data_IF_741725034912
#
_entry.id   IF_741725034912
#
_cell.length_a   1.000
_cell.length_b   1.000
_cell.length_c   1.000
_cell.angle_alpha   90.00
_cell.angle_beta   90.00
_cell.angle_gamma   90.00
#
_symmetry.space_group_name_H-M   'P 1'
#
loop_
_entity.id
_entity.type
_entity.pdbx_description
1 polymer ?
#
# COMPACT_ATOMS: atom_id res chain seq x y z
N UNK A 1 16.59 -14.49 0.28
CA UNK A 1 17.40 -13.58 -0.57
C UNK A 1 17.15 -12.41 -0.09
N UNK A 2 18.38 -11.58 -0.10
CA UNK A 2 18.52 -9.97 0.41
C UNK A 2 18.52 -9.28 -0.69
N UNK A 3 17.23 -8.28 -1.26
CA UNK A 3 17.80 -7.44 -1.99
C UNK A 3 17.95 -6.29 -1.36
N UNK A 4 19.07 -5.75 -2.24
CA UNK A 4 19.48 -4.00 -1.99
C UNK A 4 18.66 -3.12 -1.95
N UNK A 5 18.57 -2.06 -1.17
CA UNK A 5 17.54 -1.05 -1.47
C UNK A 5 16.16 -1.48 -0.88
N UNK A 6 15.83 -2.55 -0.24
CA UNK A 6 14.57 -3.44 0.35
C UNK A 6 13.82 -3.16 1.22
N UNK A 7 13.15 -2.88 1.63
CA UNK A 7 12.65 -2.45 3.23
C UNK A 7 11.08 -2.88 3.53
N UNK A 8 11.11 -3.98 4.60
CA UNK A 8 9.89 -4.60 5.14
C UNK A 8 8.90 -2.92 5.58
N UNK A 9 8.01 -2.63 5.25
CA UNK A 9 6.82 -1.84 5.64
C UNK A 9 5.59 -2.32 5.76
N UNK A 10 4.45 -1.48 6.78
CA UNK A 10 3.23 -2.00 6.68
C UNK A 10 2.73 -1.33 6.25
N UNK A 11 1.65 -2.45 5.48
CA UNK A 11 0.58 -1.60 4.12
C UNK A 11 -0.50 -1.61 5.05
N UNK A 12 -1.50 -1.10 4.92
CA UNK A 12 -2.61 -1.18 5.28
C UNK A 12 -3.71 -0.93 4.08
N UNK A 13 -4.74 -1.60 4.47
CA UNK A 13 -5.87 -1.91 3.23
C UNK A 13 -6.95 -1.69 4.00
N UNK A 14 -7.76 -0.59 3.24
CA UNK A 14 -8.76 -0.72 3.54
C UNK A 14 -10.38 -0.29 2.29
N UNK A 15 -11.31 -0.75 3.01
CA UNK A 15 -12.35 -1.14 1.76
C UNK A 15 -13.61 0.03 1.75
N UNK A 16 -13.76 0.56 0.72
CA UNK A 16 -14.48 2.07 0.94
C UNK A 16 -15.10 1.58 -0.83
N UNK A 17 -16.45 2.08 -0.18
CA UNK A 17 -17.33 2.21 -1.05
C UNK A 17 -16.96 2.59 -2.80
N UNK A 18 -16.57 2.32 -4.01
CA UNK A 18 -15.98 2.70 -5.45
C UNK A 18 -16.56 4.01 -5.53
N UNK A 19 -16.51 5.45 -4.96
CA UNK A 19 -17.21 6.36 -5.32
C UNK A 19 -16.77 7.92 -5.12
N UNK A 20 -17.18 8.62 -5.74
CA UNK A 20 -15.90 9.83 -5.66
C UNK A 20 -15.85 10.92 -4.69
N UNK A 21 -14.80 10.67 -4.37
CA UNK A 21 -14.49 11.74 -2.95
C UNK A 21 -14.32 10.90 -1.57
N UNK A 22 -14.28 9.08 -1.93
CA UNK A 22 -14.08 8.53 -0.55
C UNK A 22 -12.03 8.64 -0.29
N UNK A 23 -11.22 8.74 -1.92
CA UNK A 23 -9.84 8.93 -1.28
C UNK A 23 -9.73 9.97 -0.27
N UNK A 24 -10.32 11.05 -0.87
CA UNK A 24 -10.39 13.07 -0.25
C UNK A 24 -10.73 12.69 1.55
N UNK A 25 -11.97 12.11 1.65
CA UNK A 25 -12.11 11.69 2.88
C UNK A 25 -11.29 10.71 3.90
N UNK A 26 -10.66 9.82 3.33
CA UNK A 26 -9.41 9.04 3.89
C UNK A 26 -8.25 9.91 4.03
N UNK A 27 -7.98 10.20 2.93
CA UNK A 27 -6.75 11.39 2.81
C UNK A 27 -7.18 12.90 4.01
N UNK A 28 -8.03 13.01 4.41
CA UNK A 28 -8.50 14.16 5.02
C UNK A 28 -8.42 13.29 6.53
N UNK A 29 -8.56 12.46 6.94
CA UNK A 29 -8.58 12.20 8.08
C UNK A 29 -6.88 11.63 8.76
N UNK A 30 -6.03 11.44 7.83
CA UNK A 30 -5.04 10.95 7.57
C UNK A 30 -4.24 12.62 7.92
N UNK A 31 -4.30 13.40 7.30
CA UNK A 31 -3.88 14.67 7.09
C UNK A 31 -4.24 15.53 8.81
N UNK A 32 -5.69 15.51 9.31
CA UNK A 32 -5.88 16.18 10.66
C UNK A 32 -4.99 15.58 11.84
N UNK A 33 -5.07 13.99 11.49
CA UNK A 33 -3.76 13.03 12.37
C UNK A 33 -2.74 13.79 12.75
N UNK A 34 -1.41 14.35 11.39
CA UNK A 34 -0.69 14.58 10.78
C UNK A 34 0.42 13.58 10.37
N UNK A 35 -0.61 12.43 9.90
CA UNK A 35 -0.14 11.22 8.89
C UNK A 35 0.40 11.74 7.34
N UNK A 36 1.53 10.99 6.84
CA UNK A 36 1.90 11.36 5.72
C UNK A 36 1.55 9.91 5.33
N UNK A 37 1.42 10.42 4.00
CA UNK A 37 0.94 9.01 2.78
C UNK A 37 2.51 9.07 2.02
N UNK A 38 3.19 7.37 2.43
CA UNK A 38 4.74 7.19 1.56
C UNK A 38 4.04 6.54 0.09
N UNK A 39 3.25 5.79 0.19
CA UNK A 39 2.49 4.94 -1.12
C UNK A 39 0.98 5.39 -0.85
N UNK A 40 0.05 4.85 -2.37
CA UNK A 40 -1.19 4.66 -2.63
C UNK A 40 -1.49 4.00 -3.28
N UNK A 41 -2.23 3.12 -3.75
CA UNK A 41 -2.67 1.95 -4.85
C UNK A 41 -4.12 1.85 -4.34
N UNK A 42 -4.78 1.83 -5.45
CA UNK A 42 -6.69 1.27 -5.29
C UNK A 42 -6.81 0.35 -6.53
N UNK A 43 -7.66 -0.48 -6.42
CA UNK A 43 -8.58 -1.39 -6.94
C UNK A 43 -9.81 -1.63 -6.85
N UNK A 44 -10.37 -0.95 -7.78
CA UNK A 44 -12.20 -1.19 -7.56
C UNK A 44 -13.06 -2.54 -8.11
N UNK A 45 -13.85 -3.24 -7.64
CA UNK A 45 -14.26 -3.96 -8.12
C UNK A 45 -16.03 -4.42 -7.23
N UNK A 46 -17.13 -5.01 -7.86
CA UNK A 46 -18.30 -4.89 -7.60
C UNK A 46 -18.51 -3.75 -6.63
N UNK A 47 -18.50 -1.96 -7.28
CA UNK A 47 -19.16 -1.73 -6.45
C UNK A 47 -18.34 -1.20 -5.06
N UNK A 48 -16.77 -1.52 -4.95
CA UNK A 48 -16.25 -1.02 -3.62
C UNK A 48 -14.60 -1.11 -4.07
N UNK A 49 -13.49 -0.31 -3.76
CA UNK A 49 -12.55 0.10 -3.75
C UNK A 49 -11.70 -0.71 -2.65
N UNK A 50 -10.92 -1.55 -3.06
CA UNK A 50 -9.85 -1.82 -2.08
C UNK A 50 -8.60 -0.34 -2.46
N UNK A 51 -8.12 0.14 -1.06
CA UNK A 51 -6.97 1.42 -1.07
C UNK A 51 -6.39 0.91 -0.29
N UNK A 52 -4.99 0.69 -1.13
CA UNK A 52 -3.66 0.04 -0.14
C UNK A 52 -2.75 1.40 0.22
N UNK A 53 -2.44 1.49 1.49
CA UNK A 53 -1.45 2.28 1.47
C UNK A 53 -0.40 2.56 2.54
N UNK A 54 0.56 2.78 2.72
CA UNK A 54 1.92 2.93 3.51
C UNK A 54 1.80 4.22 3.82
N UNK A 55 1.81 4.07 5.33
CA UNK A 55 1.54 5.48 5.68
C UNK A 55 2.98 5.53 6.20
N UNK A 56 3.62 6.94 6.74
CA UNK A 56 4.97 6.99 7.75
C UNK A 56 4.49 6.56 9.09
N UNK A 57 3.58 6.14 9.04
CA UNK A 57 2.85 5.87 11.25
C UNK A 57 1.77 5.02 10.55
N UNK A 58 1.93 3.71 10.73
CA UNK A 58 1.13 2.74 10.17
C UNK A 58 -0.27 2.53 10.92
N UNK A 59 0.47 2.17 12.49
CA UNK A 59 -0.83 2.02 13.34
C UNK A 59 -1.45 3.43 13.80
N UNK A 60 -0.89 4.32 13.51
CA UNK A 60 -1.70 5.38 14.25
C UNK A 60 -2.70 5.94 12.89
N UNK A 61 -1.98 5.53 11.54
CA UNK A 61 -2.97 5.53 10.52
C UNK A 61 -4.35 4.50 10.47
N UNK A 62 -3.79 3.57 10.93
CA UNK A 62 -5.26 2.26 11.16
C UNK A 62 -5.89 2.81 12.17
N UNK A 63 -5.81 3.23 13.54
CA UNK A 63 -6.61 4.15 14.70
C UNK A 63 -6.91 5.24 14.13
N UNK A 64 -6.40 5.98 13.63
CA UNK A 64 -7.28 7.23 12.89
C UNK A 64 -8.71 7.09 11.62
N UNK A 65 -8.30 6.03 11.05
CA UNK A 65 -9.03 5.18 9.86
C UNK A 65 -10.46 4.26 10.92
N UNK A 66 -9.93 3.88 12.15
CA UNK A 66 -10.93 2.91 12.13
C UNK A 66 -12.31 3.72 13.38
N UNK A 67 -11.34 4.52 14.06
CA UNK A 67 -11.83 5.70 14.56
C UNK A 67 -13.28 6.46 13.92
N UNK A 68 -12.99 6.96 12.52
CA UNK A 68 -14.15 7.18 11.83
C UNK A 68 -14.67 6.01 11.02
N UNK A 69 -14.73 5.13 11.61
CA UNK A 69 -16.07 3.76 11.01
C UNK A 69 -15.32 3.30 9.61
N UNK A 70 -13.89 3.17 9.00
CA UNK A 70 -13.17 2.46 8.19
C UNK A 70 -13.04 0.78 9.21
N UNK A 71 -12.84 0.13 7.88
CA UNK A 71 -12.51 -1.37 7.86
C UNK A 71 -11.19 -0.97 7.45
N UNK A 72 -10.62 -1.57 8.39
CA UNK A 72 -8.73 -1.50 7.86
C UNK A 72 -8.23 -2.84 8.85
N UNK A 73 -7.57 -3.33 7.29
CA UNK A 73 -6.63 -4.81 7.62
C UNK A 73 -5.34 -4.27 7.77
N UNK A 74 -4.23 -5.07 8.10
CA UNK A 74 -2.58 -4.17 7.81
C UNK A 74 -1.81 -5.66 7.40
N UNK A 75 -0.92 -5.52 6.40
CA UNK A 75 0.23 -6.77 6.18
C UNK A 75 1.76 -6.12 5.96
N UNK A 76 2.44 -6.92 5.93
CA UNK A 76 3.96 -6.72 5.94
C UNK A 76 4.20 -7.06 4.29
N UNK A 77 4.18 -5.89 3.50
CA UNK A 77 4.94 -5.83 2.20
C UNK A 77 6.49 -5.09 1.61
N UNK A 78 6.80 -5.97 0.90
CA UNK A 78 8.44 -5.51 0.37
C UNK A 78 8.08 -4.05 0.14
N UNK A 79 8.47 -2.98 0.23
CA UNK A 79 9.49 -2.45 -0.47
C UNK A 79 11.03 -2.52 -1.66
N UNK A 80 10.69 -2.12 -2.56
CA UNK A 80 12.33 -2.19 -3.37
C UNK A 80 12.48 -0.99 -4.32
N UNK A 81 13.83 -0.11 -3.76
CA UNK A 81 14.01 0.55 -4.81
C UNK A 81 15.05 -0.16 -6.20
N UNK A 82 14.07 0.35 -7.33
CA UNK A 82 14.94 -0.30 -8.76
C UNK A 82 15.82 1.04 -9.51
N UNK A 83 16.58 0.47 -10.28
CA UNK A 83 16.96 1.57 -11.36
C UNK A 83 15.82 2.28 -11.84
N UNK A 84 16.26 3.68 -12.11
CA UNK A 84 15.36 4.02 -13.54
C UNK A 84 15.63 3.90 -15.15
N UNK A 85 15.44 2.73 -15.15
CA UNK A 85 16.02 2.31 -16.88
C UNK A 85 14.88 1.15 -16.89
N UNK A 86 14.17 0.97 -18.15
CA UNK A 86 13.40 -0.45 -19.08
C UNK A 86 14.33 -1.46 -18.75
N UNK A 87 13.31 -2.45 -17.87
CA UNK A 87 14.08 -4.27 -17.93
C UNK A 87 14.27 -3.99 -16.26
N UNK A 88 14.41 -3.28 -15.19
CA UNK A 88 14.74 -2.98 -14.10
C UNK A 88 14.13 -3.90 -13.64
N UNK A 89 12.71 -3.72 -13.44
CA UNK A 89 11.48 -4.58 -13.09
C UNK A 89 11.68 -5.98 -13.39
N UNK A 90 11.49 -6.19 -15.09
CA UNK A 90 11.90 -7.57 -15.12
C UNK A 90 12.80 -7.92 -14.43
N UNK A 91 13.89 -7.50 -14.70
CA UNK A 91 15.06 -8.09 -13.60
C UNK A 91 15.21 -9.06 -12.12
N UNK A 92 14.43 -7.73 -11.84
CA UNK A 92 13.51 -8.25 -10.00
C UNK A 92 12.79 -9.22 -10.29
N UNK A 93 11.79 -9.07 -11.08
CA UNK A 93 10.54 -10.19 -11.27
C UNK A 93 10.93 -11.63 -11.33
N UNK A 94 12.11 -11.47 -12.31
CA UNK A 94 12.66 -12.97 -12.59
C UNK A 94 13.51 -13.86 -11.42
N UNK A 95 14.66 -12.44 -10.74
CA UNK A 95 14.61 -13.35 -9.54
C UNK A 95 14.02 -13.77 -8.62
N UNK A 96 12.53 -13.37 -8.41
CA UNK A 96 11.79 -13.44 -7.61
C UNK A 96 11.04 -14.77 -8.09
N UNK A 97 10.88 -14.84 -9.10
CA UNK A 97 10.07 -16.14 -9.61
C UNK A 97 11.16 -17.00 -9.63
N UNK A 98 12.16 -17.08 -9.83
CA UNK A 98 13.66 -18.08 -9.97
C UNK A 98 13.61 -19.04 -8.56
N UNK A 99 13.39 -17.81 -7.61
CA UNK A 99 13.56 -18.29 -6.37
C UNK A 99 11.69 -18.64 -5.37
N UNK A 100 11.31 -19.15 -6.58
CA UNK A 100 9.76 -19.49 -6.01
C UNK A 100 8.48 -19.07 -5.46
N UNK A 101 9.49 -17.02 -5.80
CA UNK A 101 8.07 -16.15 -4.83
C UNK A 101 7.51 -15.56 -5.59
N UNK A 102 6.36 -15.56 -5.57
CA UNK A 102 5.47 -14.97 -6.58
C UNK A 102 4.85 -13.27 -6.09
N UNK A 103 4.38 -12.39 -7.07
CA UNK A 103 4.25 -11.32 -7.28
C UNK A 103 2.79 -10.87 -7.03
N UNK A 104 2.12 -10.91 -5.66
CA UNK A 104 0.48 -11.19 -5.92
C UNK A 104 0.08 -9.44 -5.62
N UNK A 105 0.52 -8.60 -5.70
CA UNK A 105 0.21 -7.14 -6.36
C UNK A 105 1.72 -5.87 -5.98
N UNK A 106 1.36 -4.81 -6.20
CA UNK A 106 2.28 -3.65 -6.49
C UNK A 106 2.16 -2.57 -6.26
#
# INVERSE_FOLDING_TARGET
>A
MRLPGSTLVIQLDVDVPDKPGELAKLAAILGEAGINIDAISAESTGGRSYMSLVANQPMQAREALTKRGYACSSRTVLVVRLDDRPGALASLARRLGDAGVDIVSL
#
